data_IF_924854304075
#
_entry.id   IF_924854304075
#
_cell.length_a   1.000
_cell.length_b   1.000
_cell.length_c   1.000
_cell.angle_alpha   90.00
_cell.angle_beta   90.00
_cell.angle_gamma   90.00
#
_symmetry.space_group_name_H-M   'P 1'
#
loop_
_entity.id
_entity.type
_entity.pdbx_description
1 polymer ?
#
# COMPACT_ATOMS: atom_id res chain seq x y z
N UNK A 1 0.47 -0.82 14.21
CA UNK A 1 1.52 -0.95 13.88
C UNK A 1 1.60 -0.28 12.50
N UNK A 2 2.36 0.19 11.85
CA UNK A 2 3.45 0.85 11.08
C UNK A 2 4.33 0.96 9.99
N UNK A 3 4.65 1.21 9.31
CA UNK A 3 6.68 1.26 8.63
C UNK A 3 6.77 2.12 8.24
N UNK A 4 7.93 3.00 8.76
CA UNK A 4 8.66 3.94 8.67
C UNK A 4 10.07 3.95 8.66
N UNK A 5 10.64 5.20 8.30
CA UNK A 5 12.04 5.31 8.21
C UNK A 5 12.50 6.23 9.29
N UNK A 6 12.52 5.88 10.26
CA UNK A 6 12.71 6.53 11.39
C UNK A 6 13.98 5.88 11.74
N UNK A 7 15.02 7.61 11.77
CA UNK A 7 16.59 7.46 12.16
C UNK A 7 16.89 7.62 13.28
N UNK A 8 17.36 6.32 13.77
CA UNK A 8 17.78 5.89 15.79
C UNK A 8 18.59 7.10 15.93
N UNK A 9 18.43 7.39 16.78
CA UNK A 9 18.75 8.67 17.67
C UNK A 9 20.58 8.69 17.76
N UNK A 10 21.07 7.63 18.01
CA UNK A 10 22.56 7.59 18.53
C UNK A 10 23.43 6.37 17.64
N UNK A 11 22.82 5.45 16.88
CA UNK A 11 23.74 4.45 16.57
C UNK A 11 22.99 4.39 14.87
N UNK A 12 23.22 5.40 14.07
CA UNK A 12 22.95 5.30 12.60
C UNK A 12 24.08 5.04 12.15
N UNK A 13 24.41 3.56 12.04
CA UNK A 13 24.68 3.34 10.62
C UNK A 13 24.50 3.79 9.98
N UNK A 14 25.70 4.36 9.17
CA UNK A 14 25.80 5.44 7.67
C UNK A 14 25.53 4.35 6.82
N UNK A 15 23.81 4.56 6.21
CA UNK A 15 23.53 3.56 5.30
C UNK A 15 21.91 4.09 4.81
N UNK A 16 21.54 3.75 3.49
CA UNK A 16 20.47 4.58 3.21
C UNK A 16 18.98 3.88 4.23
N UNK A 17 18.55 5.09 4.22
CA UNK A 17 17.47 4.96 5.49
C UNK A 17 16.28 3.70 4.82
N UNK A 18 15.98 2.55 5.74
CA UNK A 18 15.69 1.45 5.19
C UNK A 18 14.28 1.55 6.37
N UNK A 19 13.25 1.30 5.38
CA UNK A 19 11.85 0.92 6.49
C UNK A 19 11.94 0.32 6.85
N UNK A 20 11.44 -0.16 8.44
CA UNK A 20 11.48 -0.46 9.36
C UNK A 20 9.61 -0.67 9.96
N UNK A 21 9.04 -1.99 10.70
CA UNK A 21 8.12 -1.76 11.16
C UNK A 21 8.02 -1.17 12.90
N UNK A 22 7.62 -0.44 13.19
CA UNK A 22 6.69 0.21 14.30
C UNK A 22 5.64 0.09 14.61
N UNK A 23 5.57 0.10 16.25
CA UNK A 23 4.50 0.11 17.00
C UNK A 23 4.40 1.33 17.64
N UNK A 24 3.30 1.85 18.01
CA UNK A 24 3.18 3.18 19.09
C UNK A 24 1.58 2.79 19.91
N UNK A 25 1.65 2.90 20.96
CA UNK A 25 0.60 2.71 22.06
C UNK A 25 -0.69 3.76 21.52
N UNK A 26 -1.79 3.64 21.31
CA UNK A 26 -2.49 5.40 20.80
C UNK A 26 -3.44 5.50 22.31
N UNK A 27 -3.35 4.71 23.24
CA UNK A 27 -4.12 5.64 24.22
C UNK A 27 -3.25 6.02 25.33
N UNK A 28 -2.12 6.14 24.94
CA UNK A 28 -1.10 7.31 25.63
C UNK A 28 -0.47 8.27 24.64
N UNK A 29 -0.69 9.71 25.62
CA UNK A 29 -0.57 11.03 24.85
C UNK A 29 1.19 11.23 24.31
N UNK A 30 1.95 10.30 25.47
CA UNK A 30 3.39 10.61 25.11
C UNK A 30 3.88 9.28 24.48
N UNK A 31 3.58 8.31 24.04
CA UNK A 31 4.32 6.84 23.75
C UNK A 31 4.76 7.52 22.68
N UNK A 32 5.87 6.98 22.48
CA UNK A 32 6.91 6.73 21.29
C UNK A 32 7.22 5.72 20.63
N UNK A 33 7.23 5.50 19.48
CA UNK A 33 7.33 4.34 18.30
C UNK A 33 8.34 3.57 19.08
N UNK A 34 8.10 2.25 18.73
CA UNK A 34 9.10 1.21 19.33
C UNK A 34 9.29 0.18 17.89
N UNK A 35 10.51 0.35 18.02
CA UNK A 35 11.02 -0.62 16.92
C UNK A 35 10.60 -2.25 16.87
N UNK A 36 9.57 -3.01 16.08
CA UNK A 36 9.18 -4.31 16.18
C UNK A 36 10.08 -5.16 15.45
N UNK A 37 10.65 -4.90 14.54
CA UNK A 37 11.34 -5.59 13.11
C UNK A 37 11.92 -4.57 12.32
N UNK A 38 13.49 -4.76 12.14
CA UNK A 38 14.43 -4.31 10.81
C UNK A 38 13.80 -5.34 9.60
N UNK A 39 12.70 -5.22 9.24
CA UNK A 39 12.81 -5.54 8.05
C UNK A 39 12.16 -4.73 7.27
N UNK A 40 12.39 -4.53 5.43
CA UNK A 40 12.00 -4.13 4.43
C UNK A 40 10.58 -3.90 4.25
N UNK A 41 9.44 -3.37 4.83
CA UNK A 41 8.26 -3.85 4.04
C UNK A 41 7.49 -2.54 4.15
N UNK A 42 6.85 -2.22 3.60
CA UNK A 42 5.35 -1.22 3.44
C UNK A 42 4.12 -2.39 2.57
N UNK A 43 2.86 -1.44 3.09
CA UNK A 43 1.61 -1.78 2.57
C UNK A 43 1.29 -2.84 3.65
N UNK A 44 1.45 -2.70 4.86
CA UNK A 44 1.21 -3.85 5.90
C UNK A 44 -0.49 -3.75 6.07
N UNK A 45 -0.71 -5.07 6.47
CA UNK A 45 -2.47 -6.05 6.46
C UNK A 45 -2.35 -6.59 7.66
N UNK A 46 -2.96 -6.88 8.48
CA UNK A 46 -3.26 -7.58 9.78
C UNK A 46 -4.55 -8.39 9.64
N UNK A 47 -4.67 -9.73 9.56
CA UNK A 47 -6.17 -10.66 10.22
C UNK A 47 -6.12 -10.19 11.19
N UNK A 48 -7.37 -11.11 11.60
CA UNK A 48 -7.65 -11.09 13.14
C UNK A 48 -6.62 -12.36 13.66
N UNK A 49 -5.79 -12.75 13.20
CA UNK A 49 -5.43 -14.06 13.82
C UNK A 49 -3.96 -13.55 14.46
N UNK A 50 -3.81 -12.35 13.60
CA UNK A 50 -2.50 -11.66 13.79
C UNK A 50 -1.58 -11.65 12.53
N UNK A 51 -1.20 -12.50 11.85
CA UNK A 51 -1.01 -12.60 10.61
C UNK A 51 -0.78 -11.37 10.02
N UNK A 52 0.58 -11.62 9.26
CA UNK A 52 0.60 -10.39 8.68
C UNK A 52 1.39 -10.39 7.17
N UNK A 53 0.38 -9.16 6.40
CA UNK A 53 0.75 -9.51 5.30
C UNK A 53 1.59 -8.12 4.75
N UNK A 54 2.79 -7.91 3.92
CA UNK A 54 3.39 -7.21 3.90
C UNK A 54 4.24 -7.16 1.88
N UNK A 55 4.57 -5.78 1.59
CA UNK A 55 4.99 -5.71 0.37
C UNK A 55 6.47 -5.91 0.89
N UNK A 56 7.70 -6.78 0.23
CA UNK A 56 8.76 -6.35 0.75
C UNK A 56 9.51 -5.06 -0.22
N UNK A 57 10.06 -4.18 0.05
CA UNK A 57 11.01 -3.40 -0.41
C UNK A 57 12.31 -4.03 -0.85
N UNK A 58 12.85 -4.00 -2.18
CA UNK A 58 14.07 -4.23 -2.57
C UNK A 58 14.92 -3.43 -2.63
N UNK A 59 14.45 -2.09 -3.16
CA UNK A 59 15.12 -1.35 -3.73
C UNK A 59 14.44 0.44 -3.76
N UNK A 60 15.04 1.47 -4.81
CA UNK A 60 14.43 2.38 -4.93
C UNK A 60 13.80 2.45 -6.52
N UNK A 61 12.90 1.68 -6.24
CA UNK A 61 11.91 1.79 -7.16
C UNK A 61 11.33 2.60 -7.58
N UNK A 62 10.76 3.26 -9.21
CA UNK A 62 9.69 4.43 -9.20
C UNK A 62 8.25 3.54 -8.69
N UNK A 63 7.29 3.90 -8.19
CA UNK A 63 6.57 3.21 -7.77
C UNK A 63 5.23 3.55 -9.05
N UNK A 64 5.60 4.56 -9.51
CA UNK A 64 4.74 5.17 -11.06
C UNK A 64 5.23 4.49 -12.36
N UNK A 65 6.65 3.68 -12.35
CA UNK A 65 6.49 3.18 -12.91
C UNK A 65 6.13 1.61 -13.58
N UNK A 66 5.66 1.56 -14.61
CA UNK A 66 5.29 0.38 -15.07
C UNK A 66 5.87 -0.57 -15.97
N UNK A 67 5.57 -1.92 -15.75
CA UNK A 67 6.23 -3.49 -16.72
C UNK A 67 7.52 -3.28 -16.06
N UNK A 68 8.31 -2.71 -14.66
CA UNK A 68 9.30 -3.45 -14.07
C UNK A 68 9.20 -5.31 -14.38
N UNK A 69 10.47 -4.90 -14.64
CA UNK A 69 11.17 -6.36 -14.51
C UNK A 69 12.37 -6.44 -14.11
N UNK A 70 12.85 -6.52 -12.52
CA UNK A 70 14.13 -6.32 -12.04
C UNK A 70 14.46 -7.47 -10.71
N UNK A 71 14.98 -7.49 -9.88
CA UNK A 71 15.20 -7.96 -8.83
C UNK A 71 14.69 -6.98 -8.11
N UNK A 72 14.70 -5.81 -8.10
CA UNK A 72 13.60 -4.61 -7.42
C UNK A 72 12.50 -4.79 -7.07
N UNK A 73 12.03 -5.30 -7.70
CA UNK A 73 10.35 -5.73 -8.00
C UNK A 73 9.68 -6.11 -6.50
N UNK A 74 8.50 -5.60 -5.99
CA UNK A 74 8.22 -6.15 -4.89
C UNK A 74 7.37 -7.57 -4.99
N UNK A 75 7.29 -8.51 -3.55
CA UNK A 75 6.50 -9.47 -3.80
C UNK A 75 5.86 -9.28 -2.59
N UNK A 76 4.62 -10.68 -2.50
CA UNK A 76 3.78 -9.98 -1.39
C UNK A 76 4.24 -11.76 -0.18
N UNK A 77 4.83 -11.10 0.65
CA UNK A 77 5.15 -11.87 1.86
C UNK A 77 4.06 -11.84 2.92
N UNK A 78 4.05 -12.86 3.52
CA UNK A 78 3.32 -13.13 5.22
C UNK A 78 4.34 -13.61 6.09
N UNK A 79 3.89 -12.96 7.31
CA UNK A 79 4.53 -13.23 8.69
C UNK A 79 3.54 -13.86 9.06
N UNK A 80 3.69 -15.06 9.75
CA UNK A 80 2.68 -16.10 11.03
C UNK A 80 3.69 -16.28 12.33
N UNK A 81 3.66 -15.78 13.57
CA UNK A 81 4.55 -15.88 14.04
C UNK A 81 6.08 -15.33 13.95
N UNK A 82 6.89 -16.08 13.87
CA UNK A 82 8.23 -16.60 13.56
C UNK A 82 8.75 -16.03 12.29
N UNK A 83 7.87 -16.83 11.24
CA UNK A 83 7.62 -17.54 10.30
C UNK A 83 7.03 -16.60 9.20
N UNK A 84 8.22 -16.31 8.04
CA UNK A 84 8.55 -15.44 7.19
C UNK A 84 8.16 -16.35 5.44
N UNK A 85 6.69 -16.34 4.90
CA UNK A 85 6.38 -17.10 3.95
C UNK A 85 6.27 -16.26 2.89
N UNK A 86 6.83 -16.44 1.68
CA UNK A 86 6.98 -15.52 0.19
C UNK A 86 5.14 -16.35 -0.41
N UNK A 87 4.37 -15.43 -0.75
CA UNK A 87 2.75 -15.30 -1.07
C UNK A 87 3.35 -15.50 -2.93
N UNK A 88 4.31 -14.83 -3.40
CA UNK A 88 3.92 -14.51 -4.81
C UNK A 88 5.29 -14.23 -5.55
N UNK A 89 5.52 -14.88 -6.55
CA UNK A 89 6.97 -14.99 -7.24
C UNK A 89 6.60 -14.21 -8.60
N UNK A 90 5.78 -13.44 -9.13
CA UNK A 90 6.12 -13.17 -10.71
C UNK A 90 7.27 -12.32 -10.68
N UNK A 91 7.51 -12.27 -11.53
CA UNK A 91 8.88 -11.39 -12.32
C UNK A 91 8.31 -10.02 -12.36
N UNK A 92 8.05 -8.93 -11.74
CA UNK A 92 6.87 -7.80 -12.33
C UNK A 92 6.70 -7.53 -10.51
N UNK A 93 5.56 -6.13 -10.51
CA UNK A 93 5.40 -5.95 -9.03
C UNK A 93 3.89 -6.73 -8.84
N UNK A 94 4.00 -6.90 -7.20
CA UNK A 94 3.06 -7.20 -6.26
C UNK A 94 2.89 -6.80 -5.69
N UNK A 95 1.66 -5.42 -5.44
CA UNK A 95 1.78 -4.46 -4.52
C UNK A 95 0.43 -4.89 -3.45
N UNK A 96 0.42 -3.77 -2.49
CA UNK A 96 -0.88 -3.34 -1.63
C UNK A 96 -1.61 -4.72 -1.34
N UNK A 97 -0.82 -6.01 -0.36
CA UNK A 97 -2.03 -6.53 -0.31
C UNK A 97 -3.07 -6.53 0.93
N UNK A 98 -4.16 -6.57 0.53
CA UNK A 98 -5.30 -6.86 2.02
C UNK A 98 -5.72 -8.33 2.19
N UNK A 99 -5.69 -8.30 3.28
CA UNK A 99 -7.12 -9.65 3.92
C UNK A 99 -8.34 -9.39 3.14
N UNK A 100 -8.89 -10.75 2.27
CA UNK A 100 -10.15 -10.96 2.89
C UNK A 100 -10.71 -11.50 3.60
N UNK A 101 -12.36 -10.77 3.94
CA UNK A 101 -12.63 -11.13 4.95
C UNK A 101 -12.63 -12.28 5.54
N UNK A 102 -12.51 -13.79 4.69
CA UNK A 102 -12.36 -15.08 5.47
C UNK A 102 -10.80 -15.01 5.98
N UNK A 103 -9.82 -13.83 6.30
CA UNK A 103 -8.62 -13.79 6.98
C UNK A 103 -7.72 -15.13 6.43
N UNK A 104 -7.69 -15.30 5.32
CA UNK A 104 -6.77 -16.33 4.52
C UNK A 104 -6.69 -16.01 3.72
N UNK A 105 -8.01 -15.86 2.58
CA UNK A 105 -7.64 -15.52 0.97
C UNK A 105 -6.63 -13.80 1.42
N UNK A 106 -6.26 -13.51 -0.06
CA UNK A 106 -6.03 -11.46 0.35
C UNK A 106 -6.03 -11.43 -1.35
N UNK A 107 -6.34 -10.27 -1.22
CA UNK A 107 -6.32 -9.12 -2.33
C UNK A 107 -4.92 -8.39 -2.97
N UNK A 108 -4.78 -8.05 -3.77
CA UNK A 108 -3.34 -7.42 -4.17
C UNK A 108 -3.43 -6.54 -5.57
N UNK A 109 -2.81 -5.59 -5.95
CA UNK A 109 -2.34 -5.45 -7.01
C UNK A 109 -1.40 -6.09 -7.81
N UNK A 110 -1.85 -6.39 -9.06
CA UNK A 110 -0.65 -7.39 -10.18
C UNK A 110 -0.33 -6.82 -11.44
N UNK A 111 0.81 -6.45 -11.92
CA UNK A 111 0.81 -6.20 -13.49
C UNK A 111 1.09 -7.85 -14.11
N UNK A 112 0.81 -9.26 -13.90
CA UNK A 112 0.95 -10.78 -14.47
C UNK A 112 0.35 -10.72 -15.70
N UNK A 113 -0.76 -9.58 -15.58
CA UNK A 113 -1.80 -9.56 -16.92
C UNK A 113 -1.98 -8.23 -18.10
N UNK A 114 -0.58 -7.71 -17.67
CA UNK A 114 -0.06 -6.82 -18.41
C UNK A 114 -0.62 -4.85 -17.61
N UNK A 115 -1.47 -4.57 -17.52
CA UNK A 115 -1.30 -2.73 -15.95
C UNK A 115 -1.49 -3.78 -15.32
N UNK A 116 -1.27 -3.08 -13.95
CA UNK A 116 -1.99 -3.55 -12.65
C UNK A 116 -3.06 -3.44 -12.31
N UNK A 117 -3.76 -4.46 -12.48
CA UNK A 117 -4.79 -4.81 -11.56
C UNK A 117 -5.06 -5.27 -10.59
N UNK A 118 -6.42 -5.37 -9.74
CA UNK A 118 -6.52 -6.24 -8.65
C UNK A 118 -6.65 -7.63 -8.88
N UNK A 119 -6.36 -8.58 -8.28
CA UNK A 119 -6.14 -10.35 -7.88
C UNK A 119 -6.66 -10.45 -6.63
N UNK A 120 -7.00 -11.87 -6.31
CA UNK A 120 -7.33 -12.23 -5.54
C UNK A 120 -6.34 -13.97 -5.23
N UNK A 121 -5.79 -14.13 -4.20
CA UNK A 121 -5.36 -15.39 -4.03
C UNK A 121 -6.13 -15.78 -2.91
N UNK A 122 -6.02 -17.32 -2.87
CA UNK A 122 -6.67 -18.45 -2.01
C UNK A 122 -5.35 -19.12 -1.72
N UNK A 123 -5.78 -20.01 -0.01
CA UNK A 123 -4.71 -20.21 0.41
C UNK A 123 -3.90 -21.63 -0.17
N UNK A 124 -4.61 -22.55 -0.97
CA UNK A 124 -4.39 -23.14 -2.17
C UNK A 124 -3.14 -22.72 -3.13
N UNK A 125 -2.92 -21.04 -3.27
CA UNK A 125 -2.19 -20.80 -3.93
C UNK A 125 -3.01 -20.19 -5.85
N UNK A 126 -4.27 -20.92 -5.95
CA UNK A 126 -4.83 -19.93 -7.00
C UNK A 126 -5.26 -18.79 -7.04
N UNK A 127 -4.81 -17.84 -8.05
CA UNK A 127 -4.95 -16.39 -8.53
C UNK A 127 -5.98 -16.09 -9.45
N UNK A 128 -7.46 -15.14 -8.86
CA UNK A 128 -8.18 -14.95 -10.04
C UNK A 128 -8.11 -13.16 -9.87
N UNK A 129 -8.15 -12.97 -11.04
CA UNK A 129 -8.14 -11.23 -11.75
C UNK A 129 -9.67 -10.99 -11.48
N UNK A 130 -9.61 -10.11 -11.11
CA UNK A 130 -10.85 -8.77 -10.63
C UNK A 130 -10.99 -7.50 -11.52
N UNK A 131 -9.96 -7.36 -12.03
CA UNK A 131 -10.79 -5.96 -12.93
C UNK A 131 -9.56 -6.09 -13.75
N UNK A 132 -10.11 -4.97 -14.85
CA UNK A 132 -9.66 -5.55 -16.03
C UNK A 132 -8.64 -4.01 -16.98
N UNK A 133 -8.83 -3.72 -16.12
CA UNK A 133 -8.23 -2.17 -16.66
C UNK A 133 -6.87 -2.38 -17.58
N UNK A 134 -6.76 -1.74 -18.73
CA UNK A 134 -5.63 -1.76 -19.66
C UNK A 134 -4.72 -0.88 -19.75
N UNK A 135 -5.39 0.67 -19.46
CA UNK A 135 -4.85 1.93 -19.29
C UNK A 135 -3.84 2.23 -18.76
N UNK A 136 -4.57 2.79 -17.73
CA UNK A 136 -4.17 3.41 -16.45
C UNK A 136 -3.91 1.86 -15.46
N UNK A 137 -3.09 2.09 -14.53
CA UNK A 137 -2.74 0.97 -13.23
C UNK A 137 -3.58 1.31 -12.26
N UNK A 138 -4.37 0.03 -11.68
CA UNK A 138 -5.19 0.00 -10.13
C UNK A 138 -3.81 1.03 -9.41
N UNK A 139 -4.03 1.69 -8.11
CA UNK A 139 -3.50 2.06 -7.19
C UNK A 139 -3.81 2.28 -5.44
N UNK A 140 -3.26 2.05 -4.38
CA UNK A 140 -3.87 2.34 -3.30
C UNK A 140 -5.20 1.62 -2.70
N UNK A 141 -4.99 0.20 -3.13
CA UNK A 141 -5.74 -0.98 -2.92
C UNK A 141 -6.21 -1.11 -1.27
N UNK A 142 -7.32 -0.64 -0.89
CA UNK A 142 -7.64 -1.15 0.83
C UNK A 142 -9.09 -2.00 0.72
N UNK A 143 -9.19 -2.72 1.59
CA UNK A 143 -10.44 -3.45 1.99
C UNK A 143 -11.32 -3.55 3.33
N UNK A 144 -12.49 -3.20 3.39
CA UNK A 144 -12.67 -3.62 4.76
C UNK A 144 -13.29 -4.66 5.42
N UNK A 145 -13.77 -4.48 6.31
CA UNK A 145 -13.76 -5.92 7.13
C UNK A 145 -14.77 -6.81 6.57
N UNK A 146 -15.95 -6.41 5.63
CA UNK A 146 -16.86 -6.83 4.40
C UNK A 146 -16.74 -7.34 3.79
N UNK A 147 -15.53 -6.95 3.07
CA UNK A 147 -14.75 -7.17 1.61
C UNK A 147 -14.86 -6.18 0.60
N UNK A 148 -15.36 -4.89 1.20
CA UNK A 148 -15.72 -3.83 -0.13
C UNK A 148 -14.08 -3.44 -0.36
N UNK A 149 -13.64 -3.41 -1.33
CA UNK A 149 -12.39 -3.11 -1.58
C UNK A 149 -12.36 -1.49 -2.15
N UNK A 150 -11.61 -0.61 -1.91
CA UNK A 150 -11.41 0.49 -2.34
C UNK A 150 -9.74 0.85 -3.45
N UNK A 151 -9.74 1.64 -4.25
CA UNK A 151 -8.95 2.02 -4.95
C UNK A 151 -9.06 2.77 -5.68
N UNK A 152 -7.67 3.37 -6.35
CA UNK A 152 -7.91 4.41 -7.38
C UNK A 152 -7.00 3.98 -8.74
N UNK A 153 -8.26 4.45 -9.51
CA UNK A 153 -7.92 4.55 -11.31
C UNK A 153 -8.41 5.21 -11.69
N UNK A 154 -7.25 5.95 -12.67
CA UNK A 154 -7.13 6.97 -13.87
C UNK A 154 -7.78 8.60 -12.75
N UNK A 155 -6.97 8.89 -12.03
CA UNK A 155 -7.32 9.79 -11.11
C UNK A 155 -8.17 10.12 -10.19
N UNK A 156 -9.61 8.88 -9.99
CA UNK A 156 -10.77 9.02 -9.76
C UNK A 156 -10.45 7.44 -8.61
N UNK A 157 -11.79 7.89 -7.56
CA UNK A 157 -11.84 6.65 -6.17
C UNK A 157 -12.98 5.74 -7.22
N UNK A 158 -12.52 4.62 -6.97
CA UNK A 158 -13.58 3.42 -7.19
C UNK A 158 -13.66 2.18 -5.80
N UNK A 159 -14.96 1.88 -5.76
CA UNK A 159 -15.13 0.59 -5.13
C UNK A 159 -15.79 -0.68 -5.66
N UNK A 160 -15.04 -1.86 -5.19
CA UNK A 160 -15.42 -3.22 -5.83
C UNK A 160 -15.49 -4.08 -4.63
N UNK A 161 -16.84 -4.95 -4.89
CA UNK A 161 -17.35 -6.40 -4.15
C UNK A 161 -16.77 -7.39 -4.77
N UNK A 162 -16.14 -8.81 -4.60
CA UNK A 162 -15.95 -9.58 -5.25
C UNK A 162 -17.32 -10.43 -5.91
N UNK A 163 -17.00 -10.16 -7.18
CA UNK A 163 -18.26 -10.79 -8.20
C UNK A 163 -18.75 -9.63 -8.50
N UNK A 164 -18.70 -8.04 -8.28
CA UNK A 164 -19.08 -7.13 -9.12
C UNK A 164 -18.36 -6.40 -9.97
N UNK A 165 -18.77 -5.16 -10.46
CA UNK A 165 -18.30 -4.18 -11.14
C UNK A 165 -17.43 -3.40 -10.83
N UNK A 166 -16.60 -2.40 -10.77
CA UNK A 166 -15.90 -1.43 -9.97
C UNK A 166 -17.23 0.22 -10.46
N UNK A 167 -17.33 0.50 -9.50
CA UNK A 167 -18.31 1.51 -9.53
C UNK A 167 -17.31 2.70 -8.67
N UNK A 168 -17.22 3.98 -9.65
CA UNK A 168 -16.97 5.16 -9.26
C UNK A 168 -17.56 5.91 -8.04
N UNK A 169 -16.60 6.53 -7.36
CA UNK A 169 -17.04 6.90 -6.26
C UNK A 169 -17.62 8.63 -6.22
N UNK A 170 -18.85 9.05 -6.01
CA UNK A 170 -18.63 10.14 -6.95
C UNK A 170 -18.56 11.26 -5.05
N UNK A 171 -17.76 11.98 -5.41
CA UNK A 171 -17.58 12.87 -4.46
C UNK A 171 -17.74 14.43 -4.76
N UNK A 172 -18.12 15.14 -4.09
CA UNK A 172 -18.29 16.24 -3.40
C UNK A 172 -17.87 17.15 -2.64
N UNK A 173 -16.73 17.84 -3.45
CA UNK A 173 -16.13 18.74 -2.21
C UNK A 173 -16.64 20.18 -1.84
N UNK A 174 -17.44 20.28 -0.86
CA UNK A 174 -17.68 21.90 -0.58
C UNK A 174 -16.86 21.91 0.31
N UNK A 175 -15.97 23.80 -0.56
CA UNK A 175 -15.11 24.64 0.13
C UNK A 175 -16.10 25.75 0.90
N UNK A 176 -15.60 26.18 2.34
CA UNK A 176 -16.02 27.64 2.60
C UNK A 176 -15.20 28.43 2.60
N UNK A 177 -14.32 27.98 2.16
CA UNK A 177 -12.95 29.15 1.55
C UNK A 177 -13.65 30.32 0.33
N UNK A 178 -14.06 30.86 0.87
CA UNK A 178 -14.53 32.26 0.29
C UNK A 178 -12.72 32.44 -0.35
N UNK A 179 -12.61 33.00 -1.20
CA UNK A 179 -11.42 33.56 -2.49
C UNK A 179 -10.93 34.83 -0.97
N UNK A 180 -10.49 34.38 -0.34
CA UNK A 180 -9.05 35.46 -0.30
C UNK A 180 -8.27 35.52 -1.34
N UNK A 181 -8.57 36.41 -1.94
CA UNK A 181 -7.46 36.81 -2.76
C UNK A 181 -6.39 37.32 -2.07
N UNK A 182 -5.17 36.15 -1.85
CA UNK A 182 -4.15 36.47 -1.48
C UNK A 182 -3.00 37.08 -2.86
N UNK A 183 -3.76 38.08 -3.72
CA UNK A 183 -2.69 38.43 -4.38
C UNK A 183 -1.21 38.85 -3.33
N UNK A 184 -0.48 38.61 -3.23
CA UNK A 184 0.86 38.64 -2.80
C UNK A 184 1.56 39.29 -4.34
N UNK A 185 1.23 40.53 -3.83
CA UNK A 185 1.95 41.47 -5.08
C UNK A 185 3.36 41.42 -4.39
N UNK A 186 4.37 40.59 -5.57
CA UNK A 186 5.37 40.75 -5.20
C UNK A 186 6.60 41.63 -6.15
N UNK A 187 5.48 42.77 -6.53
CA UNK A 187 6.68 43.73 -7.23
C UNK A 187 7.29 44.66 -6.17
N UNK A 188 7.43 44.65 -5.07
CA UNK A 188 8.33 45.33 -4.33
C UNK A 188 9.20 44.88 -2.90
N UNK A 189 9.77 43.72 -3.52
CA UNK A 189 10.89 43.52 -2.44
C UNK A 189 12.15 43.61 -3.47
N UNK A 190 12.51 44.87 -4.43
CA UNK A 190 13.73 45.36 -4.70
C UNK A 190 13.93 46.69 -4.33
N UNK A 191 14.90 46.38 -3.18
CA UNK A 191 15.79 47.96 -3.06
C UNK A 191 17.33 47.07 -2.76
#
# INVERSE_FOLDING_TARGET
LFSANIRPAEDAIQGPFQTQLYSVETDRPDARPKMEMSVQMRALSYNRQGDMLYEDKKGYEDPLRKHERSSGTSDIWMVSGDKFTKLTDFNGHDLNPVWAPDGKSFFYISEEDGTLNIHKRTPDGKTTRLTSFEKHPVRSLSASADGVMAFSWDGEIYTLTEGSTPRKVNIEITSDDYDSDLIKDLRNSGA
#
